data_IF_905012955537
#
_entry.id   IF_905012955537
#
_cell.length_a   1.000
_cell.length_b   1.000
_cell.length_c   1.000
_cell.angle_alpha   90.00
_cell.angle_beta   90.00
_cell.angle_gamma   90.00
#
_symmetry.space_group_name_H-M   'P 1'
#
loop_
_entity.id
_entity.type
_entity.pdbx_description
1 polymer ?
#
# COMPACT_ATOMS: atom_id res chain seq x y z
N UNK A 1 36.84 -10.30 2.80
CA UNK A 1 37.18 -10.59 4.01
C UNK A 1 38.78 -11.50 3.27
N UNK A 2 38.89 -12.63 2.66
CA UNK A 2 39.63 -13.01 2.05
C UNK A 2 41.09 -12.12 2.10
N UNK A 3 41.30 -11.16 1.63
CA UNK A 3 42.43 -10.51 1.51
C UNK A 3 42.64 -9.49 2.85
N UNK A 4 42.04 -9.51 3.27
CA UNK A 4 42.81 -9.01 5.30
C UNK A 4 43.19 -9.76 6.19
N UNK A 5 43.01 -11.51 5.77
CA UNK A 5 42.93 -12.48 6.67
C UNK A 5 44.73 -12.25 7.61
N UNK A 6 45.59 -11.80 6.90
CA UNK A 6 46.51 -11.48 7.01
C UNK A 6 47.06 -10.35 7.85
N UNK A 7 46.47 -9.30 8.00
CA UNK A 7 45.98 -8.14 8.75
C UNK A 7 45.40 -8.20 10.11
N UNK A 8 44.05 -9.27 9.55
CA UNK A 8 44.18 -10.11 11.29
C UNK A 8 44.58 -10.87 11.90
N UNK A 9 44.62 -11.59 11.39
CA UNK A 9 46.16 -12.43 12.08
C UNK A 9 47.50 -11.64 12.72
N UNK A 10 48.22 -10.74 12.30
CA UNK A 10 48.61 -9.90 12.95
C UNK A 10 48.16 -8.95 14.11
N UNK A 11 47.42 -8.52 13.98
CA UNK A 11 46.01 -7.81 14.84
C UNK A 11 45.74 -8.81 16.49
N UNK A 12 45.49 -9.85 15.92
CA UNK A 12 45.17 -10.90 16.97
C UNK A 12 46.55 -11.47 17.72
N UNK A 13 47.31 -11.63 17.04
CA UNK A 13 48.66 -11.80 17.79
C UNK A 13 49.52 -10.64 18.19
N UNK A 14 49.05 -9.82 18.16
CA UNK A 14 49.63 -8.25 19.17
C UNK A 14 48.86 -8.33 20.55
N UNK A 15 47.46 -8.43 20.22
CA UNK A 15 46.32 -8.74 21.33
C UNK A 15 46.42 -9.66 22.37
N UNK A 16 46.47 -11.51 21.71
CA UNK A 16 46.80 -11.82 22.93
C UNK A 16 48.58 -12.05 23.07
N UNK A 17 49.70 -11.80 22.58
CA UNK A 17 51.18 -11.91 22.68
C UNK A 17 51.93 -13.14 22.03
N UNK A 18 50.64 -13.84 21.19
CA UNK A 18 51.11 -14.85 20.14
C UNK A 18 52.01 -14.49 19.00
N UNK A 19 52.43 -15.71 18.39
CA UNK A 19 53.21 -15.75 16.66
C UNK A 19 51.75 -15.42 15.93
N UNK A 20 52.46 -14.46 14.66
CA UNK A 20 51.37 -14.42 14.02
C UNK A 20 50.95 -15.70 12.86
N UNK A 21 51.75 -16.13 13.43
CA UNK A 21 50.93 -17.86 12.68
C UNK A 21 50.34 -18.67 13.52
N UNK A 22 50.11 -18.15 14.54
CA UNK A 22 48.73 -19.11 15.15
C UNK A 22 47.75 -18.43 14.60
N UNK A 23 47.44 -16.90 14.80
CA UNK A 23 46.45 -15.94 13.83
C UNK A 23 45.67 -16.30 12.64
N UNK A 24 46.72 -17.11 11.73
CA UNK A 24 46.64 -17.63 10.18
C UNK A 24 45.27 -18.15 10.55
N UNK A 25 44.15 -17.95 9.51
CA UNK A 25 42.75 -18.90 9.61
C UNK A 25 41.85 -18.68 10.89
N UNK A 26 42.45 -17.94 12.05
CA UNK A 26 41.66 -17.66 13.43
C UNK A 26 39.71 -17.13 12.64
N UNK A 27 39.79 -16.66 11.72
CA UNK A 27 38.47 -16.32 10.66
C UNK A 27 37.92 -17.00 10.29
N UNK A 28 38.25 -18.40 10.12
CA UNK A 28 38.14 -19.29 9.23
C UNK A 28 37.73 -20.15 10.69
N UNK A 29 38.23 -20.64 11.03
CA UNK A 29 38.07 -21.04 12.59
C UNK A 29 37.04 -20.39 13.41
N UNK A 30 36.80 -19.45 13.19
CA UNK A 30 36.20 -18.32 14.70
C UNK A 30 34.45 -18.89 13.33
N UNK A 31 34.51 -18.58 12.05
CA UNK A 31 33.38 -19.10 11.25
C UNK A 31 32.83 -20.60 11.65
N UNK A 32 33.88 -21.49 11.55
CA UNK A 32 33.92 -22.91 11.65
C UNK A 32 33.03 -23.28 13.07
N UNK A 33 34.17 -22.50 13.99
CA UNK A 33 33.08 -22.91 15.04
C UNK A 33 32.18 -22.11 15.40
N UNK A 34 31.57 -20.77 15.00
CA UNK A 34 30.37 -20.10 15.15
C UNK A 34 29.27 -20.76 14.22
N UNK A 35 28.77 -22.23 14.19
CA UNK A 35 27.87 -22.83 14.53
C UNK A 35 27.25 -22.26 15.08
N UNK A 36 26.69 -21.26 15.68
CA UNK A 36 25.71 -21.27 16.57
C UNK A 36 24.10 -21.66 16.85
N UNK A 37 24.02 -23.18 17.06
CA UNK A 37 22.76 -24.25 17.03
C UNK A 37 21.71 -23.47 17.40
N UNK A 38 20.32 -24.08 17.33
CA UNK A 38 19.31 -23.81 17.43
C UNK A 38 19.36 -23.42 19.18
N UNK A 39 20.03 -24.52 19.75
CA UNK A 39 19.78 -24.87 21.19
C UNK A 39 21.19 -23.96 21.81
N UNK A 40 22.00 -23.20 21.47
CA UNK A 40 22.97 -22.52 21.74
C UNK A 40 22.35 -20.91 21.76
N UNK A 41 21.53 -20.70 20.95
CA UNK A 41 20.65 -19.64 20.75
C UNK A 41 20.02 -19.35 22.05
N UNK A 42 18.84 -20.33 21.99
CA UNK A 42 17.85 -20.30 23.32
C UNK A 42 18.60 -20.20 24.54
N UNK A 43 19.83 -20.57 24.52
CA UNK A 43 20.03 -20.26 26.18
C UNK A 43 21.08 -19.47 26.14
N UNK A 44 21.90 -18.40 25.02
CA UNK A 44 21.86 -17.26 25.01
C UNK A 44 20.77 -16.22 26.10
N UNK A 45 19.68 -16.28 25.28
CA UNK A 45 18.46 -15.33 25.11
C UNK A 45 17.54 -16.00 26.24
N UNK A 46 18.02 -17.14 27.55
CA UNK A 46 17.60 -17.54 28.60
C UNK A 46 18.71 -16.75 29.45
N UNK A 47 19.86 -16.83 29.00
CA UNK A 47 20.92 -16.36 30.12
C UNK A 47 20.61 -14.90 30.27
N UNK A 48 20.36 -13.97 29.12
CA UNK A 48 19.87 -12.89 29.06
C UNK A 48 19.16 -12.23 29.59
N UNK A 49 17.57 -12.82 29.73
CA UNK A 49 16.23 -13.01 30.47
C UNK A 49 16.85 -12.61 31.97
N UNK A 50 17.16 -14.35 32.38
CA UNK A 50 17.50 -14.36 33.94
C UNK A 50 18.63 -13.54 34.27
N UNK A 51 19.18 -12.57 33.06
CA UNK A 51 20.11 -10.94 34.07
C UNK A 51 19.16 -9.94 33.69
N UNK A 52 17.73 -10.00 33.39
CA UNK A 52 17.20 -9.34 33.68
C UNK A 52 16.18 -9.08 34.94
N UNK A 53 15.44 -7.97 35.44
CA UNK A 53 14.70 -7.70 36.45
C UNK A 53 13.53 -8.90 36.35
N UNK A 54 12.67 -8.95 37.53
CA UNK A 54 11.82 -10.37 37.69
C UNK A 54 10.78 -9.65 36.97
N UNK A 55 10.22 -10.49 36.26
CA UNK A 55 9.13 -10.30 35.41
C UNK A 55 9.57 -9.98 33.80
N UNK A 56 10.55 -9.72 33.51
CA UNK A 56 11.06 -9.34 32.14
C UNK A 56 11.06 -10.56 31.22
N UNK A 57 10.28 -10.06 29.93
CA UNK A 57 9.71 -10.92 28.84
C UNK A 57 10.47 -10.23 27.46
N UNK A 58 10.81 -11.27 26.83
CA UNK A 58 11.69 -11.03 25.44
C UNK A 58 10.83 -11.00 23.63
N UNK A 59 10.40 -10.29 23.27
CA UNK A 59 9.83 -10.46 22.25
C UNK A 59 10.75 -10.47 21.35
N UNK A 60 10.42 -11.52 19.77
CA UNK A 60 10.89 -11.25 18.38
C UNK A 60 9.90 -10.92 17.73
N UNK A 61 10.42 -10.32 17.04
CA UNK A 61 9.28 -9.87 16.18
C UNK A 61 9.96 -9.92 14.40
N UNK A 62 9.46 -11.06 13.58
CA UNK A 62 10.00 -10.78 12.44
C UNK A 62 9.11 -10.98 11.43
N UNK A 63 9.77 -9.75 10.42
CA UNK A 63 8.82 -9.15 8.99
C UNK A 63 8.43 -10.19 7.87
N UNK A 64 7.84 -10.90 7.45
CA UNK A 64 7.55 -11.03 6.01
C UNK A 64 8.39 -12.69 6.06
N UNK A 65 8.33 -13.46 6.99
CA UNK A 65 8.80 -14.63 7.49
C UNK A 65 8.30 -15.87 6.31
N UNK A 66 7.34 -15.74 5.56
CA UNK A 66 6.76 -16.27 4.49
C UNK A 66 7.20 -16.28 3.04
N UNK A 67 7.86 -15.05 3.10
CA UNK A 67 8.67 -14.97 1.79
C UNK A 67 10.09 -14.92 1.76
N UNK A 68 10.87 -14.97 3.23
CA UNK A 68 11.99 -15.56 3.41
C UNK A 68 12.00 -16.82 2.68
N UNK A 69 10.95 -17.55 3.84
CA UNK A 69 10.93 -19.53 3.60
C UNK A 69 10.52 -20.20 2.41
N UNK A 70 10.05 -18.98 1.53
CA UNK A 70 9.21 -19.43 0.60
C UNK A 70 8.73 -21.01 0.60
N UNK A 71 9.53 -22.10 0.04
CA UNK A 71 9.15 -23.28 -0.40
C UNK A 71 10.32 -23.96 0.18
N UNK A 72 11.34 -23.56 0.98
CA UNK A 72 12.07 -23.99 1.85
C UNK A 72 11.61 -24.54 3.16
N UNK A 73 10.97 -26.15 3.49
CA UNK A 73 10.89 -26.83 4.20
C UNK A 73 11.80 -26.29 4.71
N UNK A 74 12.55 -26.65 4.98
CA UNK A 74 13.77 -26.47 6.34
C UNK A 74 14.32 -25.18 7.08
N UNK A 75 14.20 -24.23 6.49
CA UNK A 75 14.01 -22.99 7.02
C UNK A 75 12.71 -22.60 7.94
N UNK A 76 11.19 -23.34 6.94
CA UNK A 76 10.39 -23.70 8.45
C UNK A 76 10.98 -24.56 9.41
N UNK A 77 10.98 -25.29 8.92
CA UNK A 77 11.60 -26.78 10.29
C UNK A 77 12.59 -25.99 11.54
N UNK A 78 13.86 -25.17 10.87
CA UNK A 78 14.44 -24.64 12.00
C UNK A 78 13.27 -23.23 12.86
N UNK A 79 12.62 -22.24 12.16
CA UNK A 79 12.10 -21.34 12.70
C UNK A 79 11.02 -22.21 13.98
N UNK A 80 10.28 -23.20 13.89
CA UNK A 80 9.78 -23.99 14.37
C UNK A 80 10.71 -24.48 15.67
N UNK A 81 12.19 -24.96 15.27
CA UNK A 81 12.96 -25.30 16.63
C UNK A 81 13.31 -23.94 17.16
N UNK A 82 13.48 -23.46 16.93
CA UNK A 82 13.75 -22.02 17.38
C UNK A 82 12.60 -21.68 18.55
N UNK A 83 11.38 -21.65 17.94
CA UNK A 83 10.14 -21.25 18.84
C UNK A 83 9.85 -22.07 20.21
N UNK A 84 9.88 -23.55 19.40
CA UNK A 84 10.15 -24.57 20.68
C UNK A 84 10.65 -24.39 21.91
N UNK A 85 12.47 -23.89 21.10
CA UNK A 85 13.66 -24.10 22.23
C UNK A 85 13.58 -23.43 22.94
N UNK A 86 13.23 -21.87 22.36
CA UNK A 86 12.65 -20.64 23.17
C UNK A 86 11.23 -20.92 24.73
N UNK A 87 10.63 -20.99 24.01
CA UNK A 87 9.51 -21.59 24.61
C UNK A 87 10.03 -22.56 26.01
N UNK A 88 10.47 -23.88 25.85
CA UNK A 88 10.83 -24.50 26.46
C UNK A 88 12.32 -23.96 27.66
N UNK A 89 13.35 -23.44 27.40
CA UNK A 89 14.23 -23.36 28.15
C UNK A 89 13.80 -21.36 28.72
N UNK A 90 13.28 -20.63 28.08
CA UNK A 90 12.91 -19.46 28.52
C UNK A 90 11.43 -19.78 29.82
N UNK A 91 10.85 -21.17 29.32
CA UNK A 91 9.17 -20.75 30.33
C UNK A 91 8.64 -20.00 29.94
N UNK A 92 8.62 -19.74 28.78
CA UNK A 92 7.41 -18.82 28.32
C UNK A 92 7.64 -17.47 28.09
N UNK A 93 8.59 -17.17 29.07
CA UNK A 93 9.08 -15.48 29.14
C UNK A 93 9.68 -15.16 27.50
N UNK A 94 9.96 -15.82 26.40
CA UNK A 94 10.32 -15.53 25.05
C UNK A 94 9.75 -15.88 24.31
N UNK A 95 8.78 -14.74 23.69
CA UNK A 95 7.87 -14.96 22.46
C UNK A 95 8.61 -14.65 21.03
N UNK A 96 8.33 -15.43 19.77
CA UNK A 96 8.58 -15.42 18.88
C UNK A 96 7.29 -14.83 17.93
N UNK A 97 7.21 -13.28 17.47
CA UNK A 97 5.67 -13.19 16.62
C UNK A 97 6.32 -13.10 14.59
N UNK A 98 5.68 -13.51 14.20
CA UNK A 98 6.24 -13.73 12.88
C UNK A 98 5.03 -12.82 12.00
N UNK A 99 5.25 -12.15 10.65
CA UNK A 99 4.34 -12.05 10.19
C UNK A 99 4.77 -12.79 8.91
N UNK A 100 3.47 -13.16 7.96
CA UNK A 100 2.99 -14.11 6.64
C UNK A 100 2.20 -13.27 5.90
N UNK A 101 2.19 -13.23 4.63
CA UNK A 101 1.37 -12.68 3.75
C UNK A 101 0.11 -13.73 3.85
N UNK A 102 -1.12 -13.21 4.16
CA UNK A 102 -2.57 -13.57 4.66
C UNK A 102 -2.70 -14.83 3.46
N UNK A 103 -2.58 -15.33 2.27
CA UNK A 103 -2.53 -16.08 1.67
C UNK A 103 -1.51 -16.75 0.87
N UNK A 104 -0.80 -17.57 1.90
CA UNK A 104 0.41 -18.42 1.43
C UNK A 104 -0.38 -19.29 0.77
N UNK A 105 -1.90 -19.75 0.85
CA UNK A 105 -2.44 -21.03 -0.31
C UNK A 105 -2.58 -20.37 -1.70
N UNK A 106 -2.90 -19.32 -1.63
CA UNK A 106 -2.32 -18.64 -3.31
C UNK A 106 -0.85 -19.16 -3.75
N UNK A 107 0.53 -18.64 -2.68
CA UNK A 107 1.22 -18.86 -3.01
C UNK A 107 2.07 -20.13 -3.27
N UNK A 108 1.11 -21.28 -2.95
CA UNK A 108 1.03 -22.44 -2.92
C UNK A 108 0.40 -23.52 -4.00
N UNK A 109 -0.09 -22.81 -4.81
CA UNK A 109 -0.61 -22.76 -6.12
C UNK A 109 0.19 -23.80 -7.34
N UNK A 110 1.51 -23.81 -6.81
CA UNK A 110 2.58 -24.45 -7.60
C UNK A 110 3.48 -25.79 -6.40
N UNK A 111 3.01 -26.06 -5.38
CA UNK A 111 3.26 -26.78 -4.52
C UNK A 111 2.67 -28.42 -4.45
N UNK A 112 3.76 -29.71 -4.68
CA UNK A 112 3.46 -31.14 -4.36
C UNK A 112 2.23 -30.88 -3.40
N UNK A 113 1.01 -31.89 -3.28
CA UNK A 113 0.57 -32.45 -2.26
C UNK A 113 0.92 -32.31 -0.88
N UNK A 114 2.29 -32.89 -0.98
CA UNK A 114 3.20 -32.94 0.29
C UNK A 114 3.61 -31.59 1.30
N UNK A 115 4.05 -31.04 0.24
CA UNK A 115 4.41 -29.34 0.65
C UNK A 115 3.53 -28.82 1.58
N UNK A 116 2.11 -28.72 1.01
CA UNK A 116 0.90 -28.36 1.68
C UNK A 116 0.68 -29.08 2.94
N UNK A 117 0.86 -30.48 2.39
CA UNK A 117 0.61 -31.16 4.21
C UNK A 117 1.23 -30.70 5.43
N UNK A 118 2.72 -30.35 5.19
CA UNK A 118 3.86 -30.26 5.71
C UNK A 118 3.81 -29.19 6.50
N UNK A 119 3.53 -28.27 5.68
CA UNK A 119 3.54 -26.70 6.13
C UNK A 119 2.05 -26.73 7.28
N UNK A 120 1.03 -27.31 6.31
CA UNK A 120 -0.18 -26.86 7.47
C UNK A 120 -0.26 -27.45 8.78
N UNK A 121 0.58 -28.99 8.79
CA UNK A 121 1.05 -29.04 10.22
C UNK A 121 1.86 -28.25 11.05
N UNK A 122 3.13 -27.18 10.22
CA UNK A 122 3.98 -26.66 11.06
C UNK A 122 3.15 -25.19 11.59
N UNK A 123 1.91 -24.64 10.66
CA UNK A 123 1.26 -23.70 10.88
C UNK A 123 0.29 -23.94 12.34
N UNK A 124 -0.38 -25.45 12.59
CA UNK A 124 -0.83 -25.71 13.41
C UNK A 124 -0.27 -25.30 14.62
N UNK A 125 1.29 -25.39 14.68
CA UNK A 125 2.30 -24.36 16.16
C UNK A 125 1.62 -23.37 16.41
N UNK A 126 1.97 -22.42 15.61
CA UNK A 126 1.49 -21.18 15.64
C UNK A 126 -0.21 -20.93 16.06
N UNK A 127 -0.47 -21.64 17.18
CA UNK A 127 -1.78 -21.47 17.72
C UNK A 127 -2.62 -20.06 17.79
N UNK A 128 -2.15 -19.02 17.98
CA UNK A 128 -2.31 -18.10 17.97
C UNK A 128 -2.77 -17.42 16.50
N UNK A 129 -3.18 -17.09 16.28
CA UNK A 129 -3.34 -15.84 14.82
C UNK A 129 -3.53 -14.99 14.92
N UNK A 130 -2.90 -13.37 14.69
CA UNK A 130 -3.52 -12.60 14.80
C UNK A 130 -3.65 -12.31 13.62
N UNK A 131 -4.92 -12.17 13.12
CA UNK A 131 -4.74 -11.86 11.66
C UNK A 131 -5.25 -9.77 11.44
N UNK A 132 -3.84 -9.56 11.05
CA UNK A 132 -3.58 -7.66 10.85
C UNK A 132 -4.43 -8.01 9.46
N UNK A 133 -5.74 -7.35 10.21
CA UNK A 133 -6.61 -7.07 8.95
C UNK A 133 -6.44 -5.45 8.27
N UNK A 134 -6.65 -5.58 6.74
CA UNK A 134 -6.12 -4.30 6.16
C UNK A 134 -6.92 -3.11 6.40
N UNK A 135 -8.23 -3.88 7.43
CA UNK A 135 -9.10 -2.48 8.10
C UNK A 135 -8.65 -1.27 8.10
N UNK A 136 -7.12 -1.27 8.81
CA UNK A 136 -6.81 -0.37 9.70
C UNK A 136 -6.00 0.13 9.66
N UNK A 137 -5.27 0.24 7.66
CA UNK A 137 -4.31 1.58 7.45
C UNK A 137 -5.23 2.66 7.44
N UNK A 138 -5.89 3.32 7.42
CA UNK A 138 -6.54 4.69 7.54
C UNK A 138 -5.78 4.75 8.71
N UNK A 139 -5.88 3.91 10.22
CA UNK A 139 -5.55 4.12 11.69
C UNK A 139 -4.14 4.49 11.51
N UNK A 140 -3.49 3.94 10.82
CA UNK A 140 -1.83 3.75 10.17
C UNK A 140 -1.32 4.82 9.79
N UNK A 141 -1.90 5.18 8.67
CA UNK A 141 -1.82 6.53 8.26
C UNK A 141 -2.24 7.94 9.23
N UNK A 142 -3.03 7.97 9.81
CA UNK A 142 -3.28 8.81 10.65
C UNK A 142 -2.51 9.14 11.71
N UNK A 143 -2.08 7.64 12.59
CA UNK A 143 -1.13 7.78 13.51
C UNK A 143 0.86 7.89 13.67
N UNK A 144 0.80 8.05 12.31
CA UNK A 144 2.09 7.08 11.95
C UNK A 144 2.59 8.81 11.09
N UNK A 145 1.97 8.69 9.98
CA UNK A 145 2.44 9.80 8.77
C UNK A 145 2.17 10.94 9.28
N UNK A 146 0.64 10.99 9.69
CA UNK A 146 -0.29 12.22 9.88
C UNK A 146 -0.09 12.97 11.44
N UNK A 147 0.79 12.37 12.03
CA UNK A 147 0.62 12.59 13.40
C UNK A 147 0.64 14.24 13.73
N UNK A 148 -0.38 14.93 14.37
CA UNK A 148 -0.40 16.38 14.39
C UNK A 148 0.65 17.23 15.43
N UNK A 149 1.28 18.03 15.37
CA UNK A 149 1.47 19.01 16.33
C UNK A 149 0.38 19.82 17.28
N UNK A 150 0.55 19.83 18.41
CA UNK A 150 -0.19 20.64 19.21
C UNK A 150 -1.13 21.97 18.72
N UNK A 151 -0.15 23.06 18.02
CA UNK A 151 -0.18 24.04 17.02
C UNK A 151 -1.40 23.39 15.73
N UNK A 152 -1.01 22.40 15.39
CA UNK A 152 -1.35 21.98 14.23
C UNK A 152 -2.87 21.85 14.63
N UNK A 153 -2.95 21.07 16.02
CA UNK A 153 -4.33 20.19 16.94
C UNK A 153 -5.14 21.30 16.56
N UNK A 154 -4.79 22.97 16.89
CA UNK A 154 -5.53 23.92 17.31
C UNK A 154 -6.04 24.80 16.36
N UNK A 155 -5.02 24.59 15.00
CA UNK A 155 -5.58 25.02 13.69
C UNK A 155 -6.85 24.23 12.76
N UNK A 156 -6.73 23.16 13.03
CA UNK A 156 -7.75 22.48 12.74
C UNK A 156 -8.71 22.22 13.05
N UNK A 157 -8.62 22.12 14.32
CA UNK A 157 -10.06 22.39 15.47
C UNK A 157 -10.99 23.63 15.24
N UNK A 158 -10.08 25.08 14.90
CA UNK A 158 -10.71 25.87 13.89
C UNK A 158 -11.13 25.69 12.95
N UNK A 159 -10.44 24.94 12.30
CA UNK A 159 -11.21 24.66 10.52
C UNK A 159 -12.04 23.95 10.57
N UNK A 160 -12.21 22.64 10.95
CA UNK A 160 -13.39 21.70 11.91
C UNK A 160 -14.89 22.73 12.12
N UNK A 161 -14.69 23.76 13.20
CA UNK A 161 -15.69 24.31 13.05
C UNK A 161 -16.43 25.28 12.79
N UNK A 162 -15.40 25.89 11.52
CA UNK A 162 -16.03 26.44 10.68
C UNK A 162 -17.20 25.80 9.59
N UNK A 163 -15.87 24.35 8.99
CA UNK A 163 -16.33 23.74 8.23
C UNK A 163 -17.26 22.66 8.06
N UNK A 164 -17.58 22.38 9.40
CA UNK A 164 -18.45 21.24 10.01
C UNK A 164 -19.26 21.19 8.97
N UNK A 165 -20.72 21.62 9.02
CA UNK A 165 -21.65 21.86 8.17
C UNK A 165 -21.91 21.60 6.94
N UNK A 166 -20.96 22.23 6.14
CA UNK A 166 -20.14 21.76 4.64
C UNK A 166 -19.67 20.55 4.23
N UNK A 167 -19.14 19.66 5.44
CA UNK A 167 -18.40 18.60 5.50
C UNK A 167 -19.36 17.68 4.21
N UNK A 168 -20.74 17.63 5.31
CA UNK A 168 -21.45 16.40 4.64
C UNK A 168 -21.79 16.93 2.85
N UNK A 169 -22.32 18.34 2.64
CA UNK A 169 -22.29 18.95 1.04
C UNK A 169 -20.97 18.55 0.51
N UNK A 170 -19.67 18.77 0.68
CA UNK A 170 -18.54 18.62 0.00
C UNK A 170 -18.34 17.16 -0.35
N UNK A 171 -18.34 16.12 0.35
CA UNK A 171 -18.09 14.65 0.14
C UNK A 171 -19.35 13.73 0.19
N UNK A 172 -20.58 14.06 0.07
CA UNK A 172 -21.70 12.96 0.38
C UNK A 172 -21.89 12.58 -1.39
N UNK A 173 -22.04 11.28 -1.32
CA UNK A 173 -22.01 10.25 -2.18
C UNK A 173 -23.50 9.79 -2.47
N UNK A 174 -24.54 10.58 -3.23
CA UNK A 174 -25.58 10.41 -2.56
C UNK A 174 -26.67 9.68 -3.92
N UNK A 175 -25.63 9.34 -5.06
CA UNK A 175 -25.95 8.46 -5.84
C UNK A 175 -26.83 7.19 -6.42
N UNK A 176 -26.63 6.30 -4.90
CA UNK A 176 -26.40 4.97 -5.16
C UNK A 176 -25.08 4.33 -5.30
N UNK A 177 -23.94 5.36 -5.30
CA UNK A 177 -22.76 4.36 -5.53
C UNK A 177 -22.46 3.88 -3.84
N UNK A 178 -21.25 3.30 -3.85
CA UNK A 178 -20.89 2.31 -2.67
C UNK A 178 -21.44 3.59 -1.17
N UNK A 179 -21.50 3.07 -0.47
CA UNK A 179 -21.22 4.08 1.18
C UNK A 179 -19.80 4.40 1.35
N UNK A 180 -19.37 5.54 1.17
CA UNK A 180 -18.19 5.90 1.28
C UNK A 180 -18.17 6.92 2.60
N UNK A 181 -17.43 6.28 3.68
CA UNK A 181 -17.28 7.20 4.92
C UNK A 181 -16.85 8.44 4.81
N UNK A 182 -17.23 9.63 5.69
CA UNK A 182 -16.93 11.13 5.32
C UNK A 182 -16.67 11.26 6.95
N UNK A 183 -16.03 12.13 7.45
CA UNK A 183 -15.90 12.70 8.91
C UNK A 183 -16.49 12.19 9.53
N UNK A 184 -16.30 11.70 11.00
CA UNK A 184 -17.19 11.58 12.07
C UNK A 184 -17.19 12.49 12.86
N UNK A 185 -16.38 13.01 13.36
CA UNK A 185 -16.40 14.12 14.08
C UNK A 185 -14.77 14.92 14.07
N UNK A 186 -14.67 16.25 15.21
CA UNK A 186 -13.89 16.30 15.01
C UNK A 186 -11.96 15.88 15.13
N UNK A 187 -11.86 15.25 16.06
CA UNK A 187 -11.01 14.09 16.32
C UNK A 187 -10.09 13.42 14.88
N UNK A 188 -11.20 13.15 14.23
CA UNK A 188 -11.22 11.97 13.15
C UNK A 188 -10.87 12.76 11.78
N UNK A 189 -11.81 14.28 12.07
CA UNK A 189 -11.08 15.35 11.02
C UNK A 189 -9.46 15.50 11.30
N UNK A 190 -9.10 16.01 12.01
CA UNK A 190 -7.65 16.88 13.15
C UNK A 190 -6.47 15.15 12.48
N UNK A 191 -7.07 14.06 12.56
CA UNK A 191 -6.48 13.03 12.36
C UNK A 191 -6.32 12.11 10.63
N UNK A 192 -7.10 12.70 10.11
CA UNK A 192 -6.75 12.26 8.81
C UNK A 192 -6.61 13.61 7.75
N UNK A 193 -6.60 14.93 8.26
CA UNK A 193 -6.55 16.09 7.53
C UNK A 193 -4.69 15.69 6.52
N UNK A 194 -4.71 16.14 6.03
CA UNK A 194 -5.55 16.56 4.55
C UNK A 194 -5.66 15.83 3.77
N UNK A 195 -5.96 14.40 4.18
CA UNK A 195 -6.93 12.98 3.30
C UNK A 195 -8.66 13.47 3.87
N UNK A 196 -9.67 13.23 3.04
CA UNK A 196 -11.09 12.93 3.18
C UNK A 196 -11.30 11.57 3.82
N UNK A 197 -11.80 10.67 4.70
CA UNK A 197 -11.89 9.71 4.88
C UNK A 197 -12.63 8.46 3.94
N UNK A 198 -13.08 8.99 2.56
CA UNK A 198 -13.67 8.05 1.77
C UNK A 198 -12.33 7.63 1.05
N UNK A 199 -11.32 8.67 0.85
CA UNK A 199 -10.23 8.27 0.21
C UNK A 199 -9.06 7.05 0.70
N UNK A 200 -9.34 6.83 1.86
CA UNK A 200 -8.82 5.37 1.81
C UNK A 200 -9.21 4.11 1.79
N UNK A 201 -10.59 4.08 2.06
CA UNK A 201 -11.47 2.60 1.71
C UNK A 201 -11.82 2.84 -0.28
N UNK A 202 -11.25 3.92 -0.92
CA UNK A 202 -11.70 3.49 -2.48
C UNK A 202 -10.16 3.51 -2.87
N UNK A 203 -9.37 3.97 -2.42
CA UNK A 203 -7.77 3.91 -2.82
C UNK A 203 -7.74 1.98 -2.50
N UNK A 204 -8.05 1.75 -1.42
CA UNK A 204 -7.73 -0.10 -1.33
C UNK A 204 -8.43 -0.39 -2.33
N UNK A 205 -9.66 -0.13 -2.45
CA UNK A 205 -10.36 -1.00 -3.42
C UNK A 205 -9.99 -0.55 -5.06
N UNK A 206 -9.31 0.39 -5.53
CA UNK A 206 -9.26 0.89 -6.39
C UNK A 206 -7.46 -0.27 -7.11
N UNK A 207 -6.76 -0.18 -5.70
CA UNK A 207 -5.43 -0.94 -6.18
C UNK A 207 -5.78 -2.45 -6.18
N UNK A 208 -7.01 -2.90 -5.24
CA UNK A 208 -6.91 -4.38 -5.36
C UNK A 208 -7.67 -4.52 -6.65
N UNK A 209 -8.54 -3.97 -7.22
CA UNK A 209 -9.42 -4.05 -8.76
C UNK A 209 -7.96 -4.16 -9.87
N UNK A 210 -7.68 -2.66 -9.51
CA UNK A 210 -6.31 -2.64 -10.59
C UNK A 210 -5.05 -3.82 -10.39
N UNK A 211 -4.80 -4.18 -9.96
CA UNK A 211 -4.23 -5.34 -9.68
C UNK A 211 -4.91 -6.71 -10.25
N UNK A 212 -6.19 -7.30 -9.96
CA UNK A 212 -6.94 -8.10 -10.46
C UNK A 212 -7.04 -7.99 -11.77
N UNK A 213 -6.76 -6.91 -12.60
CA UNK A 213 -6.96 -6.72 -14.18
C UNK A 213 -6.04 -6.59 -14.47
N UNK A 214 -4.85 -6.87 -13.85
CA UNK A 214 -3.31 -6.99 -14.68
C UNK A 214 -2.60 -5.38 -14.53
N UNK A 215 -2.98 -4.60 -13.91
CA UNK A 215 -2.36 -3.03 -14.26
C UNK A 215 -1.36 -2.71 -14.03
N UNK A 216 -0.51 -3.70 -13.25
CA UNK A 216 0.59 -3.26 -11.91
C UNK A 216 2.22 -4.59 -13.03
N UNK A 217 3.09 -4.09 -12.72
CA UNK A 217 4.45 -4.55 -13.48
C UNK A 217 4.25 -5.92 -13.00
N UNK A 218 4.43 -6.97 -13.32
CA UNK A 218 4.68 -8.25 -12.05
C UNK A 218 3.46 -9.06 -11.70
N UNK A 219 3.07 -9.94 -11.78
CA UNK A 219 1.82 -10.96 -11.66
C UNK A 219 1.53 -11.39 -10.21
N UNK A 220 2.08 -11.08 -9.56
CA UNK A 220 2.11 -11.28 -8.09
C UNK A 220 3.11 -9.97 -6.75
N UNK A 221 2.97 -8.84 -7.46
CA UNK A 221 4.13 -7.58 -7.25
C UNK A 221 2.95 -7.47 -5.58
N UNK A 222 3.55 -6.65 -5.03
CA UNK A 222 3.02 -6.80 -3.76
C UNK A 222 2.27 -4.73 -3.10
N UNK A 223 1.05 -5.14 -4.38
CA UNK A 223 0.47 -3.92 -4.43
C UNK A 223 -0.52 -3.50 -3.25
N UNK A 224 -0.07 -4.44 -1.71
CA UNK A 224 -0.88 -4.75 -0.52
C UNK A 224 -0.67 -3.17 -0.02
N UNK A 225 -1.36 -3.01 1.31
CA UNK A 225 -1.02 -2.45 2.35
C UNK A 225 0.29 -1.37 1.94
N UNK A 226 1.34 -2.02 2.00
CA UNK A 226 2.78 -1.10 2.15
C UNK A 226 2.92 -0.12 0.91
N UNK A 227 2.37 -0.02 -0.05
CA UNK A 227 1.83 0.87 -1.57
C UNK A 227 1.16 1.87 -1.06
N UNK A 228 -0.15 1.46 -0.33
CA UNK A 228 -0.73 2.33 0.13
C UNK A 228 -0.24 3.61 1.33
N UNK A 229 0.69 2.74 2.08
CA UNK A 229 1.44 3.95 2.51
C UNK A 229 2.30 5.01 2.17
N UNK A 230 3.04 4.44 1.29
CA UNK A 230 3.84 4.75 0.45
C UNK A 230 3.27 6.08 -0.27
N UNK A 231 2.18 5.77 -1.07
CA UNK A 231 1.43 7.15 -1.75
C UNK A 231 0.99 7.94 -1.06
N UNK A 232 0.13 7.36 0.04
CA UNK A 232 -0.69 8.34 0.88
C UNK A 232 0.56 9.14 1.41
N UNK A 233 1.79 9.00 1.71
CA UNK A 233 3.41 9.48 2.33
C UNK A 233 3.76 10.37 1.18
N UNK A 234 3.88 10.06 -0.57
CA UNK A 234 4.31 10.78 -1.65
C UNK A 234 3.13 11.99 -2.07
N UNK A 235 1.61 11.75 -1.66
CA UNK A 235 0.55 12.74 -1.73
C UNK A 235 1.05 14.07 -0.34
N UNK A 236 1.33 13.35 0.60
CA UNK A 236 0.90 14.18 2.02
C UNK A 236 2.12 15.23 1.91
N UNK A 237 3.63 14.76 1.57
CA UNK A 237 4.96 15.78 1.51
C UNK A 237 4.58 16.66 -0.03
N UNK A 238 3.88 16.15 -1.18
CA UNK A 238 3.32 17.29 -2.20
C UNK A 238 2.26 18.17 -1.23
N UNK A 239 1.86 17.68 -0.52
CA UNK A 239 0.80 19.04 0.00
C UNK A 239 1.24 19.83 1.11
N UNK A 240 2.76 19.41 1.54
CA UNK A 240 3.04 20.10 2.62
C UNK A 240 3.61 21.56 2.72
N UNK A 241 3.74 22.28 1.47
CA UNK A 241 3.80 23.57 1.64
C UNK A 241 2.37 24.37 0.77
N UNK A 242 1.41 23.36 0.88
CA UNK A 242 -0.17 24.11 1.08
C UNK A 242 -0.49 24.88 1.92
N UNK A 243 -0.79 25.69 1.78
CA UNK A 243 -1.92 26.37 3.37
C UNK A 243 -2.73 25.86 3.49
N UNK A 244 -3.33 26.08 5.02
CA UNK A 244 -3.94 25.29 5.79
C UNK A 244 -5.50 25.25 4.84
N UNK A 245 -6.25 24.14 4.82
CA UNK A 245 -7.51 24.34 4.38
C UNK A 245 -7.57 23.63 2.38
N UNK A 246 -6.06 23.41 2.16
CA UNK A 246 -6.01 22.61 0.97
C UNK A 246 -6.36 20.89 1.13
N UNK A 247 -6.93 19.99 0.97
CA UNK A 247 -7.13 18.67 0.60
C UNK A 247 -6.45 18.41 -0.63
N UNK A 248 -6.42 16.98 -0.15
CA UNK A 248 -5.89 16.08 -1.55
C UNK A 248 -7.01 15.54 -2.53
N UNK A 249 -6.53 16.23 -3.63
CA UNK A 249 -7.26 15.17 -4.55
C UNK A 249 -7.08 14.28 -5.29
N UNK A 250 -8.29 13.15 -5.42
CA UNK A 250 -7.77 11.37 -5.97
C UNK A 250 -7.06 11.36 -6.60
N UNK A 251 -6.81 12.15 -7.80
CA UNK A 251 -5.89 12.20 -9.00
C UNK A 251 -3.98 12.09 -8.65
N UNK A 252 -3.92 13.04 -7.14
CA UNK A 252 -2.74 12.71 -6.67
C UNK A 252 -1.83 11.30 -6.49
N UNK A 253 -3.03 10.75 -5.75
CA UNK A 253 -2.87 8.73 -5.94
C UNK A 253 -2.35 8.12 -6.85
N UNK A 254 -2.25 8.44 -8.35
CA UNK A 254 -1.55 7.92 -9.26
C UNK A 254 -0.44 8.09 -9.46
N UNK A 255 -0.04 9.31 -9.22
CA UNK A 255 1.38 9.67 -9.11
C UNK A 255 2.41 8.80 -8.50
N UNK A 256 1.60 8.38 -6.90
CA UNK A 256 2.44 7.20 -6.03
C UNK A 256 2.32 6.11 -6.72
N UNK A 257 1.32 5.90 -7.52
CA UNK A 257 1.52 3.94 -8.24
C UNK A 257 1.91 4.14 -9.61
N UNK A 258 2.29 5.44 -10.11
CA UNK A 258 2.72 5.83 -11.53
C UNK A 258 3.80 4.87 -11.92
N UNK A 259 5.04 4.70 -10.98
CA UNK A 259 6.29 3.57 -11.40
C UNK A 259 5.18 1.92 -11.49
N UNK A 260 4.68 2.07 -10.52
CA UNK A 260 4.15 0.60 -10.42
C UNK A 260 3.25 0.16 -11.69
N UNK A 261 2.75 0.70 -12.26
CA UNK A 261 1.93 0.59 -13.50
C UNK A 261 2.67 0.29 -14.51
N UNK A 262 1.92 -1.03 -15.10
CA UNK A 262 2.61 -1.09 -16.93
C UNK A 262 2.85 -0.21 -17.79
N UNK A 263 3.62 -0.47 -18.42
CA UNK A 263 4.14 0.59 -19.65
C UNK A 263 2.95 0.69 -20.70
N UNK A 264 1.66 0.10 -20.67
CA UNK A 264 0.66 0.49 -21.81
C UNK A 264 -0.48 1.63 -20.77
N UNK A 265 -0.67 1.18 -19.49
CA UNK A 265 -1.31 2.26 -19.04
C UNK A 265 -0.46 3.71 -18.66
N UNK A 266 0.76 3.58 -18.42
CA UNK A 266 2.05 4.76 -18.39
C UNK A 266 1.63 5.22 -19.70
N UNK A 267 1.56 4.50 -21.33
CA UNK A 267 1.76 5.73 -22.02
C UNK A 267 0.84 5.82 -22.30
N UNK A 268 -0.62 5.46 -22.35
CA UNK A 268 -1.82 6.18 -22.27
C UNK A 268 -2.28 7.23 -21.62
N UNK A 269 -1.75 7.31 -20.48
CA UNK A 269 -2.08 8.53 -19.70
C UNK A 269 -0.67 9.69 -20.20
N UNK A 270 0.29 9.17 -20.54
CA UNK A 270 1.41 10.13 -20.96
C UNK A 270 1.49 11.25 -22.31
N UNK A 271 0.56 9.77 -23.10
CA UNK A 271 -0.08 10.28 -24.45
C UNK A 271 -1.07 11.54 -24.29
N UNK A 272 -1.84 11.51 -23.27
CA UNK A 272 -3.10 12.28 -22.92
C UNK A 272 -2.31 13.64 -22.57
N UNK A 273 -1.19 13.33 -21.23
CA UNK A 273 -0.68 14.85 -20.79
C UNK A 273 0.06 15.74 -21.52
N UNK A 274 0.58 14.99 -22.70
CA UNK A 274 1.00 15.56 -23.98
C UNK A 274 0.53 16.30 -25.25
N UNK A 275 -0.62 15.58 -25.34
CA UNK A 275 -1.54 15.77 -26.45
C UNK A 275 -3.14 16.95 -26.16
N UNK A 276 -3.41 16.61 -24.73
CA UNK A 276 -4.31 17.13 -24.37
C UNK A 276 -4.57 18.98 -24.47
N UNK A 277 -3.45 19.49 -23.73
CA UNK A 277 -3.49 20.92 -23.79
C UNK A 277 -4.12 21.50 -22.65
N UNK A 278 -5.08 20.69 -21.92
CA UNK A 278 -5.94 20.54 -20.71
C UNK A 278 -5.12 20.08 -19.33
N UNK A 279 -4.48 20.58 -18.05
CA UNK A 279 -4.04 20.01 -17.31
C UNK A 279 -5.07 19.03 -16.35
N UNK A 280 -6.04 19.72 -16.29
CA UNK A 280 -7.28 19.77 -15.22
C UNK A 280 -7.86 18.65 -15.41
N UNK A 281 -8.17 18.44 -17.32
CA UNK A 281 -8.56 17.41 -17.78
C UNK A 281 -7.67 16.26 -17.61
N UNK A 282 -6.58 16.24 -17.76
CA UNK A 282 -5.51 15.26 -17.27
C UNK A 282 -5.41 14.51 -16.05
N UNK A 283 -5.96 15.42 -15.15
CA UNK A 283 -5.90 14.82 -13.45
C UNK A 283 -7.17 14.32 -13.31
N UNK A 284 -8.65 14.96 -13.95
CA UNK A 284 -9.61 14.20 -14.44
C UNK A 284 -9.37 12.53 -14.19
N UNK A 285 -8.75 12.62 -15.63
CA UNK A 285 -8.05 10.94 -16.56
C UNK A 285 -7.36 10.01 -15.49
N UNK A 286 -6.83 10.77 -15.12
CA UNK A 286 -6.28 10.08 -13.59
C UNK A 286 -6.88 9.35 -12.87
N UNK A 287 -7.82 10.18 -12.14
CA UNK A 287 -8.69 10.05 -11.11
C UNK A 287 -9.45 8.99 -11.43
N UNK A 288 -10.49 9.09 -13.14
CA UNK A 288 -10.87 8.23 -13.73
C UNK A 288 -10.19 6.69 -13.63
N UNK A 289 -8.73 7.04 -13.93
CA UNK A 289 -8.71 5.56 -14.20
C UNK A 289 -8.41 4.63 -12.78
N UNK A 290 -7.95 5.63 -12.07
CA UNK A 290 -7.98 5.19 -10.81
C UNK A 290 -9.28 4.33 -10.34
N UNK A 291 -10.60 4.25 -10.86
CA UNK A 291 -11.54 4.05 -10.44
C UNK A 291 -12.40 3.33 -11.46
N UNK A 292 -11.56 3.01 -12.61
CA UNK A 292 -12.50 2.14 -13.43
C UNK A 292 -12.76 0.65 -13.32
N UNK A 293 -12.14 -0.14 -12.45
CA UNK A 293 -12.34 -1.14 -12.30
C UNK A 293 -13.46 -1.49 -10.78
N UNK A 294 -13.59 -0.22 -10.02
CA UNK A 294 -14.26 -0.26 -8.88
C UNK A 294 -15.64 0.00 -9.57
N UNK A 295 -16.31 -1.50 -9.62
CA UNK A 295 -17.45 -1.50 -10.27
C UNK A 295 -18.82 -0.58 -9.32
N UNK A 296 -18.30 -1.14 -7.99
CA UNK A 296 -19.72 -0.29 -6.69
C UNK A 296 -19.37 1.09 -6.89
N UNK A 297 -18.39 1.93 -7.35
CA UNK A 297 -17.97 3.19 -7.27
C UNK A 297 -19.01 3.71 -8.78
N UNK A 298 -19.65 4.86 -8.74
CA UNK A 298 -20.24 5.35 -10.19
C UNK A 298 -19.25 6.27 -10.42
N UNK A 299 -18.80 6.86 -11.28
CA UNK A 299 -18.42 7.51 -11.86
C UNK A 299 -19.32 9.03 -12.15
N UNK A 300 -19.88 9.45 -11.75
CA UNK A 300 -21.32 10.55 -12.15
C UNK A 300 -20.09 11.85 -12.05
N UNK A 301 -20.41 13.16 -13.43
CA UNK A 301 -19.70 14.18 -12.93
C UNK A 301 -19.75 14.73 -11.69
N UNK A 302 -20.83 14.45 -10.76
CA UNK A 302 -20.64 14.79 -9.34
C UNK A 302 -19.92 14.31 -8.33
N UNK A 303 -20.13 13.17 -8.73
CA UNK A 303 -18.59 12.47 -7.54
C UNK A 303 -17.32 12.29 -8.06
N UNK A 304 -17.28 12.60 -9.79
CA UNK A 304 -15.87 13.14 -10.04
C UNK A 304 -15.42 14.55 -9.66
N UNK A 305 -16.87 15.26 -9.36
CA UNK A 305 -15.89 16.94 -8.72
C UNK A 305 -15.71 16.26 -7.17
N UNK A 306 -16.52 16.06 -6.39
CA UNK A 306 -15.99 15.34 -5.14
C UNK A 306 -14.60 14.67 -5.45
N UNK A 307 -14.06 14.00 -6.04
CA UNK A 307 -12.81 13.38 -6.53
C UNK A 307 -11.68 14.50 -6.13
N UNK A 308 -12.31 15.47 -7.25
CA UNK A 308 -11.28 16.46 -7.42
C UNK A 308 -11.15 17.75 -7.19
N UNK A 309 -11.96 17.87 -5.44
CA UNK A 309 -12.32 18.99 -5.02
C UNK A 309 -11.00 19.30 -4.00
N UNK A 310 -10.15 20.31 -4.29
CA UNK A 310 -8.74 20.68 -3.60
C UNK A 310 -9.22 21.31 -2.27
N UNK A 311 -9.87 21.60 -2.26
CA UNK A 311 -9.71 22.88 -1.03
C UNK A 311 -11.92 23.11 -0.57
N UNK A 312 -11.85 23.32 1.02
CA UNK A 312 -13.03 23.38 1.52
C UNK A 312 -13.91 24.93 0.94
N UNK A 313 -13.16 26.05 0.51
CA UNK A 313 -14.00 27.18 -0.10
C UNK A 313 -14.20 27.54 -1.05
N UNK A 314 -14.17 26.31 -2.26
CA UNK A 314 -14.70 26.27 -3.45
C UNK A 314 -15.99 26.35 -3.92
N UNK A 315 -15.70 27.40 -5.02
CA UNK A 315 -17.10 27.76 -5.38
C UNK A 315 -17.69 26.05 -6.34
N UNK A 316 -18.61 25.52 -5.58
CA UNK A 316 -18.76 23.84 -6.07
C UNK A 316 -19.85 24.16 -7.34
N UNK A 317 -20.62 25.30 -7.71
CA UNK A 317 -20.83 25.40 -9.16
C UNK A 317 -19.97 25.59 -10.59
N UNK A 318 -18.95 26.44 -9.76
CA UNK A 318 -17.98 26.64 -10.59
C UNK A 318 -17.08 25.51 -10.53
N UNK A 319 -16.66 24.68 -9.89
CA UNK A 319 -15.98 23.50 -10.15
C UNK A 319 -16.94 22.60 -10.98
N UNK A 320 -18.24 22.05 -10.50
CA UNK A 320 -19.02 21.58 -11.22
C UNK A 320 -19.01 20.84 -12.88
N UNK A 321 -19.07 22.57 -13.21
CA UNK A 321 -19.02 23.40 -14.48
C UNK A 321 -17.54 22.99 -15.18
N UNK A 322 -16.53 23.06 -14.54
CA UNK A 322 -14.87 23.06 -14.78
C UNK A 322 -14.70 21.06 -14.56
N UNK A 323 -15.63 20.09 -14.36
CA UNK A 323 -15.79 19.04 -14.38
C UNK A 323 -15.93 18.63 -15.19
N UNK A 324 -16.92 19.08 -15.38
CA UNK A 324 -18.51 18.68 -16.77
C UNK A 324 -17.55 19.02 -18.49
N UNK A 325 -16.70 19.99 -18.02
CA UNK A 325 -15.94 20.68 -19.31
C UNK A 325 -14.82 19.77 -19.40
N UNK A 326 -13.98 19.52 -18.47
CA UNK A 326 -12.91 18.58 -18.73
C UNK A 326 -13.07 17.09 -19.39
N UNK A 327 -14.63 17.10 -18.63
CA UNK A 327 -15.53 15.09 -19.44
C UNK A 327 -15.80 15.32 -20.74
N UNK A 328 -16.10 16.58 -21.13
CA UNK A 328 -16.35 16.78 -22.26
C UNK A 328 -15.44 16.43 -23.10
N UNK A 329 -13.94 17.24 -22.85
CA UNK A 329 -12.73 17.23 -23.76
C UNK A 329 -12.44 16.01 -23.80
N UNK A 330 -12.29 15.05 -22.38
CA UNK A 330 -12.02 13.66 -22.71
C UNK A 330 -12.91 12.95 -23.20
N UNK A 331 -14.07 13.14 -23.54
CA UNK A 331 -15.40 12.13 -24.26
C UNK A 331 -15.05 12.80 -25.66
N UNK A 332 -14.46 14.02 -25.94
CA UNK A 332 -14.54 14.35 -27.61
C UNK A 332 -13.07 13.63 -28.08
N UNK A 333 -12.08 13.22 -27.31
CA UNK A 333 -11.19 13.10 -27.61
C UNK A 333 -10.93 11.44 -27.57
N UNK A 334 -11.60 10.54 -27.36
CA UNK A 334 -12.04 9.62 -27.00
C UNK A 334 -10.95 8.70 -25.79
N UNK A 335 -10.82 9.59 -24.64
CA UNK A 335 -9.96 9.53 -23.71
C UNK A 335 -11.00 7.99 -22.48
N UNK A 336 -12.06 8.36 -22.74
CA UNK A 336 -13.07 8.41 -21.66
C UNK A 336 -14.20 7.79 -22.66
N UNK A 337 -15.36 7.17 -22.17
CA UNK A 337 -16.43 7.17 -22.61
C UNK A 337 -17.69 7.03 -21.58
N UNK A 338 -18.91 7.61 -22.38
CA UNK A 338 -19.85 7.66 -21.28
C UNK A 338 -21.26 7.04 -21.97
N UNK A 339 -21.54 6.03 -20.37
CA UNK A 339 -22.83 5.12 -21.00
C UNK A 339 -23.86 5.72 -19.47
N UNK A 340 -24.39 6.24 -20.14
CA UNK A 340 -25.71 7.24 -19.57
C UNK A 340 -25.37 8.49 -19.00
N UNK A 341 -25.43 8.36 -17.53
CA UNK A 341 -24.05 9.08 -16.34
C UNK A 341 -23.04 8.70 -15.90
N UNK A 342 -22.66 7.93 -16.61
CA UNK A 342 -21.01 7.16 -16.05
C UNK A 342 -20.31 7.50 -16.89
N UNK A 343 -19.17 7.97 -16.55
CA UNK A 343 -17.81 8.45 -17.05
C UNK A 343 -16.82 7.64 -17.42
N UNK A 344 -16.71 6.50 -18.13
CA UNK A 344 -15.46 5.16 -17.55
C UNK A 344 -14.24 5.82 -18.61
N UNK A 345 -12.69 5.63 -18.38
CA UNK A 345 -11.76 5.51 -18.56
C UNK A 345 -11.60 4.52 -19.59
N UNK A 346 -11.18 4.77 -20.89
CA UNK A 346 -10.52 3.98 -21.77
C UNK A 346 -9.55 3.23 -22.17
N UNK A 347 -9.25 2.06 -22.16
CA UNK A 347 -8.23 1.05 -22.49
C UNK A 347 -7.52 1.22 -23.78
N UNK A 348 -6.26 1.08 -24.40
CA UNK A 348 -6.03 1.55 -25.84
C UNK A 348 -6.98 0.48 -26.64
N UNK A 349 -7.04 -1.01 -26.26
CA UNK A 349 -7.72 -1.74 -26.94
C UNK A 349 -9.40 -1.27 -26.97
N UNK A 350 -9.89 -0.82 -26.07
CA UNK A 350 -11.72 -0.15 -25.72
C UNK A 350 -11.83 0.87 -26.43
N UNK A 351 -10.32 1.94 -27.01
CA UNK A 351 -10.58 3.52 -27.59
C UNK A 351 -10.30 2.70 -28.73
N UNK A 352 -9.60 1.56 -29.22
CA UNK A 352 -9.59 1.40 -31.33
C UNK A 352 -11.10 0.86 -31.27
N UNK A 353 -11.93 0.44 -30.21
CA UNK A 353 -13.38 0.00 -30.45
C UNK A 353 -14.45 1.42 -30.73
N UNK A 354 -14.00 1.83 -29.97
CA UNK A 354 -14.93 3.47 -29.35
C UNK A 354 -14.74 4.04 -30.93
N UNK A 355 -13.16 4.49 -31.25
CA UNK A 355 -13.06 5.14 -32.27
C UNK A 355 -13.89 4.78 -33.78
N UNK A 356 -13.85 2.97 -33.91
CA UNK A 356 -14.66 2.56 -34.87
C UNK A 356 -16.18 2.66 -34.81
N UNK A 357 -16.81 2.71 -33.65
CA UNK A 357 -18.55 3.17 -33.46
C UNK A 357 -18.76 3.92 -33.58
N UNK A 358 -17.53 5.64 -33.22
CA UNK A 358 -17.75 6.63 -34.03
C UNK A 358 -17.41 7.31 -35.30
N UNK A 359 -16.97 6.30 -36.44
CA UNK A 359 -16.72 5.89 -37.17
C UNK A 359 -17.78 5.48 -38.52
N UNK A 360 -18.44 4.75 -38.03
CA UNK A 360 -19.73 4.46 -38.44
C UNK A 360 -20.98 5.54 -38.73
N UNK A 361 -21.25 5.70 -39.94
CA UNK A 361 -21.84 6.68 -40.26
C UNK A 361 -23.18 6.00 -40.16
N UNK A 362 -23.65 6.59 -39.00
CA UNK A 362 -25.35 6.29 -38.54
C UNK A 362 -26.26 7.27 -39.44
N UNK A 363 -27.08 6.00 -40.38
CA UNK A 363 -27.94 6.22 -41.71
C UNK A 363 -29.18 6.98 -40.57
N UNK A 364 -29.18 8.48 -40.59
CA UNK A 364 -30.98 8.93 -40.13
C UNK A 364 -32.05 8.37 -40.68
N UNK A 365 -31.59 7.48 -41.62
CA UNK A 365 -33.31 7.18 -42.25
C UNK A 365 -33.75 6.20 -41.77
N UNK A 366 -32.92 5.12 -40.74
CA UNK A 366 -33.19 4.20 -40.31
C UNK A 366 -33.59 3.99 -38.75
N UNK A 367 -33.26 5.32 -38.61
CA UNK A 367 -33.82 5.02 -36.98
C UNK A 367 -35.51 5.89 -36.79
N UNK A 368 -35.98 6.60 -37.89
CA UNK A 368 -36.85 6.98 -38.29
C UNK A 368 -37.99 6.02 -38.69
N UNK A 369 -37.53 4.51 -38.24
CA UNK A 369 -38.81 3.82 -38.63
C UNK A 369 -39.22 2.51 -37.75
N UNK A 370 -38.41 2.66 -36.38
CA UNK A 370 -38.94 2.09 -35.33
C UNK A 370 -40.11 3.47 -34.45
#
# INVERSE_FOLDING_TARGET
>A
ALLESANVAKAYAQATGTNPSEGQGILARYRQDFRSSIEDFADKVKAYIDAQQPGFRLNFFVDEVGQYIADNVKLMTNLQTIAESLNTKCRGRAWIIVTAQQDMGAVIGDMTQRQENDFSKIQARFANRMPLNSADVAEVIQKRLLKKTETGISILSDLYHREANNLKTLFDFSDGSIRLENFRDRDHFIHSYPFVPYQYPLFQLAIQNLSQHNAFEGKHSSVGERSMLGVFQEVAIRLADIPVGGIATFDQMFEGIRTALKSNVQQSILIAEKNLGDEFATRVLKALFLVKYVKAFKPTARNVAILMLNRFDVDLTKHKRHVEEALSVLEQNTYIQRNGDLFEFLTDEEKDVEQEIKAIEVDTAEIAKE
#
